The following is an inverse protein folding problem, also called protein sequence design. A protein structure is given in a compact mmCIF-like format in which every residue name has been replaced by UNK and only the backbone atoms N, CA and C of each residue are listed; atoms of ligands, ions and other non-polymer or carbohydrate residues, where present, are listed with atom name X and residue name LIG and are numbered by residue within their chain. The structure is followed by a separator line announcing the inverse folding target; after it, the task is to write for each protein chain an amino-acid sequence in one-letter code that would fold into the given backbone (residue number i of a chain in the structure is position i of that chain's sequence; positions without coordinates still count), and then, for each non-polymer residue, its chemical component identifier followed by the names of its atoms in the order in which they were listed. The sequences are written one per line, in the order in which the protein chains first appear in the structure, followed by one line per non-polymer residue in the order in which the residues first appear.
data_IF_534893234294
#
_entry.id   IF_534893234294
#
_cell.length_a   1.000
_cell.length_b   1.000
_cell.length_c   1.000
_cell.angle_alpha   90.00
_cell.angle_beta   90.00
_cell.angle_gamma   90.00
#
_symmetry.space_group_name_H-M   'P 1'
#
loop_
_entity.id
_entity.type
_entity.pdbx_description
1 polymer ?
#
# COMPACT_ATOMS: atom_id res chain seq x y z
N UNK A 1 7.06 -8.76 1.68
CA UNK A 1 5.97 -8.95 1.26
C UNK A 1 5.08 -10.90 1.60
N UNK A 2 3.76 -10.57 2.41
CA UNK A 2 3.67 -12.24 2.54
C UNK A 2 3.64 -12.53 1.35
N UNK A 3 3.88 -14.13 1.27
CA UNK A 3 3.19 -14.63 -0.14
C UNK A 3 2.94 -16.31 0.44
N UNK A 4 1.91 -16.88 0.41
CA UNK A 4 0.72 -18.28 0.36
C UNK A 4 2.17 -19.28 -0.29
N UNK A 5 2.78 -20.37 0.06
CA UNK A 5 3.13 -21.05 -0.70
C UNK A 5 2.12 -22.63 -0.58
N UNK A 6 1.42 -22.89 -1.76
CA UNK A 6 0.97 -24.20 -1.90
C UNK A 6 1.80 -25.07 -2.21
N UNK A 7 2.39 -26.16 -1.44
CA UNK A 7 3.45 -27.14 -1.89
C UNK A 7 2.89 -28.65 -1.33
N UNK A 8 3.78 -29.52 -1.77
CA UNK A 8 3.79 -31.12 -0.96
C UNK A 8 4.68 -31.02 0.27
N UNK A 9 4.65 -31.70 1.17
CA UNK A 9 5.35 -31.71 2.31
C UNK A 9 6.53 -32.43 1.58
N UNK A 10 6.63 -32.96 1.14
CA UNK A 10 7.99 -33.80 0.70
C UNK A 10 8.83 -32.07 0.09
N UNK A 11 8.34 -31.47 -1.25
CA UNK A 11 9.22 -30.30 -1.73
C UNK A 11 8.91 -29.16 -0.93
N UNK A 12 8.46 -28.57 0.42
CA UNK A 12 8.60 -27.69 1.46
C UNK A 12 10.80 -27.24 1.49
N UNK A 13 11.00 -28.18 1.68
CA UNK A 13 12.88 -27.39 1.50
C UNK A 13 13.31 -27.46 0.59
N UNK A 14 12.62 -28.08 -0.60
CA UNK A 14 13.15 -27.14 -2.29
C UNK A 14 12.21 -25.74 -2.03
N UNK A 15 11.28 -25.85 -2.16
CA UNK A 15 10.54 -24.71 -2.63
C UNK A 15 11.05 -23.46 -1.31
N UNK A 16 10.91 -23.94 -0.61
CA UNK A 16 11.49 -22.68 0.55
C UNK A 16 12.92 -22.67 -0.12
N UNK A 17 14.16 -23.15 -0.18
CA UNK A 17 15.63 -23.18 -1.01
C UNK A 17 15.42 -22.18 -2.06
N UNK A 18 14.75 -22.42 -3.04
CA UNK A 18 14.23 -21.83 -3.90
C UNK A 18 14.01 -20.11 -4.18
N UNK A 19 12.33 -20.30 -3.31
CA UNK A 19 12.08 -18.70 -2.55
C UNK A 19 13.50 -17.83 -2.41
N UNK A 20 14.11 -18.10 -1.72
CA UNK A 20 15.70 -17.99 -0.91
C UNK A 20 16.10 -17.38 -2.33
N UNK A 21 16.35 -18.13 -3.06
CA UNK A 21 17.47 -17.80 -4.23
C UNK A 21 16.95 -16.52 -4.79
N UNK A 22 15.64 -16.69 -5.64
CA UNK A 22 14.79 -15.93 -6.06
C UNK A 22 14.58 -14.41 -4.96
N UNK A 23 14.54 -14.06 -4.21
CA UNK A 23 14.38 -13.14 -2.94
C UNK A 23 15.76 -12.81 -3.26
N UNK A 24 16.77 -13.39 -2.94
CA UNK A 24 18.24 -13.41 -2.77
C UNK A 24 18.48 -12.28 -4.51
N UNK A 25 17.76 -13.23 -5.54
CA UNK A 25 18.75 -12.48 -7.02
C UNK A 25 17.87 -11.18 -7.67
N UNK A 26 16.67 -10.81 -6.93
CA UNK A 26 15.52 -9.48 -6.99
C UNK A 26 15.68 -8.87 -6.22
N UNK A 27 16.19 -9.19 -5.10
CA UNK A 27 16.59 -8.03 -3.52
C UNK A 27 15.03 -7.82 -3.14
N UNK A 28 14.56 -8.72 -3.32
CA UNK A 28 13.10 -8.73 -2.84
C UNK A 28 13.07 -9.17 -1.71
N UNK A 29 12.06 -8.57 -0.54
CA UNK A 29 12.04 -9.34 0.79
C UNK A 29 10.28 -10.31 0.71
N UNK A 30 11.07 -11.51 0.73
CA UNK A 30 9.63 -12.37 0.39
C UNK A 30 9.45 -13.15 1.79
N UNK A 31 8.47 -12.94 2.37
CA UNK A 31 8.03 -13.97 3.70
C UNK A 31 7.08 -14.90 3.02
N UNK A 32 7.28 -16.23 2.71
CA UNK A 32 6.80 -17.15 2.81
C UNK A 32 6.35 -17.83 3.69
N UNK A 33 5.01 -18.08 3.62
CA UNK A 33 3.75 -18.91 4.79
C UNK A 33 3.81 -20.45 4.18
N UNK A 34 4.36 -20.90 5.00
CA UNK A 34 3.91 -22.63 4.55
C UNK A 34 3.66 -23.20 6.07
N UNK A 35 2.36 -24.33 5.57
CA UNK A 35 1.44 -24.50 6.43
C UNK A 35 1.41 -26.40 6.56
N UNK A 36 2.36 -26.39 7.91
CA UNK A 36 2.99 -27.28 8.16
C UNK A 36 1.72 -29.16 8.29
N UNK A 37 0.85 -28.68 8.83
CA UNK A 37 -0.29 -30.21 9.04
C UNK A 37 -1.68 -29.96 8.05
N UNK A 38 -1.74 -30.56 7.34
CA UNK A 38 -2.54 -30.65 6.55
C UNK A 38 -3.67 -31.70 6.93
N UNK A 39 -3.35 -32.22 8.02
CA UNK A 39 -3.73 -33.59 8.82
C UNK A 39 -4.38 -32.88 9.90
N UNK A 40 -4.70 -31.88 10.47
CA UNK A 40 -5.69 -31.27 11.53
C UNK A 40 -6.80 -30.71 11.06
N UNK A 41 -7.97 -30.86 12.17
CA UNK A 41 -9.57 -30.54 11.54
C UNK A 41 -9.11 -28.97 11.27
N UNK A 42 -8.69 -28.11 11.53
CA UNK A 42 -8.52 -27.22 11.45
C UNK A 42 -7.82 -26.35 10.35
N UNK A 43 -7.31 -26.98 9.32
CA UNK A 43 -6.57 -27.15 8.38
C UNK A 43 -7.25 -26.09 7.57
N UNK A 44 -7.68 -26.00 7.39
CA UNK A 44 -8.72 -25.22 6.14
C UNK A 44 -8.98 -23.70 6.95
N UNK A 45 -9.37 -24.20 7.99
CA UNK A 45 -9.47 -22.40 8.68
C UNK A 45 -8.08 -21.60 8.70
N UNK A 46 -6.89 -22.08 8.93
CA UNK A 46 -6.07 -21.47 8.65
C UNK A 46 -5.35 -21.34 7.35
N UNK A 47 -5.42 -22.42 6.09
CA UNK A 47 -5.32 -22.03 4.89
C UNK A 47 -5.81 -20.90 4.58
N UNK A 48 -7.03 -20.74 4.87
CA UNK A 48 -8.23 -19.17 4.27
C UNK A 48 -7.56 -18.30 5.01
N UNK A 49 -7.11 -17.99 6.42
CA UNK A 49 -6.64 -16.91 7.18
C UNK A 49 -4.93 -16.57 6.04
N UNK A 50 -4.36 -17.50 6.31
CA UNK A 50 -2.94 -17.83 5.28
C UNK A 50 -3.17 -17.00 3.84
N UNK A 51 -4.27 -17.19 3.01
CA UNK A 51 -4.22 -17.01 1.78
C UNK A 51 -5.09 -15.75 1.78
N UNK A 52 -5.59 -15.60 3.11
CA UNK A 52 -6.51 -13.73 3.20
C UNK A 52 -5.23 -13.12 3.37
N UNK A 53 -4.48 -13.19 4.06
CA UNK A 53 -2.98 -12.52 4.71
C UNK A 53 -2.26 -12.51 3.45
N UNK A 54 -1.78 -13.49 2.88
CA UNK A 54 -1.03 -13.32 1.82
C UNK A 54 -1.34 -12.58 0.42
N UNK A 55 -0.18 -11.69 -0.23
CA UNK A 55 -0.37 -10.45 -0.75
C UNK A 55 -0.30 -11.43 -1.97
N UNK A 56 0.56 -12.46 -2.23
CA UNK A 56 0.24 -13.11 -3.87
C UNK A 56 0.12 -15.07 -3.35
N UNK A 57 -0.51 -15.64 -4.04
CA UNK A 57 -0.11 -17.12 -4.02
C UNK A 57 0.66 -17.81 -4.65
N UNK A 58 1.98 -18.80 -4.44
CA UNK A 58 2.91 -19.65 -5.51
C UNK A 58 2.31 -20.91 -5.32
N UNK A 59 2.36 -21.53 -6.40
CA UNK A 59 2.49 -23.01 -6.48
C UNK A 59 3.38 -23.69 -6.41
N UNK A 60 3.98 -24.01 -5.83
CA UNK A 60 4.76 -25.20 -6.29
C UNK A 60 4.81 -26.42 -6.83
N UNK A 61 5.25 -26.61 -8.09
CA UNK A 61 5.37 -27.84 -8.99
C UNK A 61 3.84 -28.72 -8.77
N UNK A 62 3.00 -27.49 -9.57
CA UNK A 62 1.61 -28.02 -9.69
C UNK A 62 1.19 -29.59 -9.77
N UNK A 63 1.84 -29.99 -10.95
CA UNK A 63 1.72 -31.69 -10.91
C UNK A 63 1.31 -32.69 -9.75
N UNK A 64 2.87 -31.84 -8.79
CA UNK A 64 2.48 -32.62 -7.61
C UNK A 64 1.95 -32.51 -6.22
N UNK A 65 1.10 -31.33 -6.82
CA UNK A 65 -0.01 -31.16 -5.69
C UNK A 65 -1.16 -31.45 -6.31
N UNK A 66 -1.19 -32.02 -7.85
CA UNK A 66 -2.32 -32.57 -7.93
C UNK A 66 -2.89 -33.86 -7.58
N UNK A 67 -2.31 -34.62 -6.50
CA UNK A 67 -2.19 -35.68 -6.38
C UNK A 67 -2.43 -36.22 -4.84
N UNK A 68 -2.66 -34.78 -4.29
CA UNK A 68 -3.25 -34.72 -2.99
C UNK A 68 -4.56 -33.40 -3.01
N UNK A 69 -5.60 -34.25 -2.08
CA UNK A 69 -7.14 -33.21 -2.16
C UNK A 69 -6.68 -32.32 -1.16
N UNK A 70 -5.50 -31.79 -0.39
CA UNK A 70 -5.44 -30.75 0.23
C UNK A 70 -4.85 -29.85 -0.52
N UNK A 71 -4.00 -29.65 -1.02
CA UNK A 71 -3.78 -29.05 -2.21
C UNK A 71 -4.11 -29.02 -3.61
N UNK A 72 -5.04 -29.58 -3.73
CA UNK A 72 -6.48 -29.25 -5.03
C UNK A 72 -7.09 -28.23 -3.98
N UNK A 73 -7.61 -28.35 -2.96
CA UNK A 73 -8.68 -27.58 -2.39
C UNK A 73 -8.03 -26.15 -1.96
N UNK A 74 -6.45 -26.21 -1.60
CA UNK A 74 -5.81 -24.63 -1.56
C UNK A 74 -6.09 -24.16 -2.90
N UNK A 75 -5.51 -25.10 -4.36
CA UNK A 75 -5.46 -24.25 -5.26
C UNK A 75 -6.89 -23.82 -5.46
N UNK A 76 -7.90 -24.57 -5.69
CA UNK A 76 -9.38 -24.01 -5.65
C UNK A 76 -9.61 -22.79 -4.89
N UNK A 77 -9.44 -22.68 -3.86
CA UNK A 77 -9.78 -21.84 -3.03
C UNK A 77 -9.11 -20.48 -3.11
N UNK A 78 -7.38 -20.77 -4.08
CA UNK A 78 -6.91 -19.34 -4.34
C UNK A 78 -7.30 -18.65 -5.73
N UNK A 79 -8.49 -19.79 -6.71
CA UNK A 79 -8.79 -19.01 -7.95
C UNK A 79 -10.23 -18.32 -7.55
N UNK A 80 -10.90 -18.97 -6.29
CA UNK A 80 -11.94 -17.81 -5.81
C UNK A 80 -11.51 -16.87 -5.37
N UNK A 81 -10.29 -16.33 -5.05
CA UNK A 81 -10.13 -15.11 -4.34
C UNK A 81 -9.41 -14.03 -5.39
N UNK A 82 -9.28 -14.71 -6.72
CA UNK A 82 -8.95 -13.49 -7.85
C UNK A 82 -7.63 -12.85 -7.38
N UNK A 83 -6.51 -13.47 -7.01
CA UNK A 83 -5.13 -13.02 -6.21
C UNK A 83 -4.46 -13.31 -7.40
N UNK A 84 -3.20 -13.02 -7.75
CA UNK A 84 -2.05 -13.03 -8.39
C UNK A 84 -1.68 -14.80 -7.80
N UNK A 85 -1.63 -16.02 -9.04
CA UNK A 85 -1.42 -16.99 -9.04
C UNK A 85 0.03 -17.20 -9.95
N UNK A 86 1.21 -17.37 -9.16
CA UNK A 86 2.00 -17.96 -9.87
C UNK A 86 2.79 -19.44 -9.58
N UNK A 87 3.12 -19.88 -10.49
CA UNK A 87 3.28 -21.17 -10.94
C UNK A 87 4.77 -21.09 -10.85
N UNK A 88 5.71 -22.08 -9.87
CA UNK A 88 7.11 -22.27 -10.42
C UNK A 88 7.43 -23.72 -10.15
N UNK A 89 7.95 -24.20 -11.10
CA UNK A 89 8.55 -25.40 -11.40
C UNK A 89 9.71 -25.69 -10.91
N UNK A 90 10.03 -26.97 -10.50
CA UNK A 90 11.34 -27.30 -10.14
C UNK A 90 12.58 -26.68 -10.80
N UNK A 91 12.07 -27.44 -12.26
CA UNK A 91 13.24 -27.32 -13.46
C UNK A 91 13.23 -26.04 -14.56
N UNK A 92 12.18 -25.32 -14.70
CA UNK A 92 12.32 -23.74 -15.39
C UNK A 92 12.95 -22.87 -15.40
N UNK A 93 13.47 -22.19 -16.06
CA UNK A 93 13.81 -20.99 -15.76
C UNK A 93 12.68 -19.82 -15.82
N UNK A 94 12.43 -19.73 -15.08
CA UNK A 94 11.36 -18.99 -14.51
C UNK A 94 11.14 -17.20 -14.51
N UNK A 95 12.03 -16.83 -16.22
CA UNK A 95 11.84 -15.47 -16.25
C UNK A 95 10.67 -14.75 -16.21
N UNK A 96 9.65 -15.13 -16.76
CA UNK A 96 8.05 -14.67 -17.09
C UNK A 96 8.53 -14.48 -15.59
N UNK A 97 7.90 -15.56 -14.60
CA UNK A 97 7.45 -15.27 -13.01
C UNK A 97 8.41 -13.75 -12.45
N UNK A 98 9.34 -13.64 -12.83
CA UNK A 98 10.09 -12.94 -12.27
C UNK A 98 9.66 -11.20 -12.68
N UNK A 99 9.24 -11.08 -13.95
CA UNK A 99 8.46 -9.84 -14.00
C UNK A 99 7.38 -9.70 -13.46
N UNK A 100 6.58 -10.05 -13.49
CA UNK A 100 4.98 -10.28 -12.24
C UNK A 100 5.40 -10.10 -11.27
N UNK A 101 6.01 -10.78 -10.11
CA UNK A 101 6.90 -10.58 -8.28
C UNK A 101 7.23 -9.13 -9.00
N UNK A 102 8.33 -8.42 -9.53
CA UNK A 102 9.04 -7.60 -9.52
C UNK A 102 7.78 -6.12 -9.63
N UNK A 103 6.65 -6.25 -10.83
CA UNK A 103 5.32 -5.52 -11.14
C UNK A 103 4.97 -5.37 -9.34
N UNK A 104 4.29 -6.52 -8.72
CA UNK A 104 3.47 -6.07 -7.40
C UNK A 104 4.43 -5.62 -6.61
N UNK A 105 5.78 -5.65 -6.72
CA UNK A 105 6.83 -5.50 -5.66
C UNK A 105 7.16 -3.80 -5.86
N UNK A 106 7.02 -3.30 -6.57
CA UNK A 106 8.02 -2.38 -7.18
C UNK A 106 6.62 -1.09 -6.84
N UNK A 107 5.31 -1.69 -7.36
CA UNK A 107 4.08 -0.54 -7.10
C UNK A 107 4.07 -0.55 -4.89
N UNK A 108 4.88 -1.84 -4.43
CA UNK A 108 4.76 -1.28 -3.15
C UNK A 108 5.63 -0.40 -2.58
N UNK A 109 7.06 -0.67 -2.94
CA UNK A 109 8.22 0.31 -3.17
C UNK A 109 7.63 1.92 -3.27
N UNK A 110 7.00 2.19 -4.32
CA UNK A 110 6.55 3.50 -4.99
C UNK A 110 5.46 3.77 -4.27
N UNK A 111 4.54 3.06 -3.26
CA UNK A 111 3.59 3.32 -2.32
C UNK A 111 4.41 3.55 -0.78
N UNK A 112 5.13 3.03 -0.76
CA UNK A 112 5.67 2.80 0.49
C UNK A 112 6.66 4.55 0.94
N UNK A 113 7.49 4.64 -0.56
CA UNK A 113 8.32 5.64 -1.13
C UNK A 113 7.21 7.40 -0.77
N UNK A 114 5.79 7.04 -1.32
CA UNK A 114 4.82 7.95 -1.48
C UNK A 114 4.29 8.41 0.48
N UNK A 115 4.63 7.34 1.52
CA UNK A 115 4.28 7.53 3.10
C UNK A 115 5.59 7.44 3.59
N UNK A 116 6.86 7.54 3.26
CA UNK A 116 7.97 7.11 3.77
C UNK A 116 8.25 8.98 4.71
N UNK A 117 7.89 9.34 5.36
CA UNK A 117 7.56 10.27 6.29
C UNK A 117 8.99 11.35 6.37
N UNK A 118 8.81 12.17 5.28
CA UNK A 118 9.73 12.99 5.31
C UNK A 118 9.75 14.00 6.26
N UNK A 119 10.77 14.74 6.94
CA UNK A 119 10.68 15.54 8.16
C UNK A 119 10.02 16.58 7.77
N UNK A 120 10.34 17.12 6.58
CA UNK A 120 10.34 18.16 5.45
C UNK A 120 8.85 18.42 5.15
N UNK A 121 7.72 17.29 5.20
CA UNK A 121 6.40 16.88 5.29
C UNK A 121 5.45 17.93 6.01
N UNK A 122 5.91 17.67 7.38
CA UNK A 122 5.63 18.48 8.54
C UNK A 122 5.50 19.88 8.34
N UNK A 123 7.09 20.23 8.20
CA UNK A 123 7.68 21.66 8.08
C UNK A 123 6.43 22.53 6.85
N UNK A 124 6.21 21.80 5.68
CA UNK A 124 5.69 22.45 4.72
C UNK A 124 3.86 22.41 5.08
N UNK A 125 3.34 21.44 5.69
CA UNK A 125 2.47 21.60 6.28
C UNK A 125 2.17 22.84 7.19
N UNK A 126 3.26 22.66 8.11
CA UNK A 126 3.09 24.20 8.85
C UNK A 126 3.21 25.29 8.19
N UNK A 127 4.26 25.64 7.14
CA UNK A 127 4.10 27.06 6.60
C UNK A 127 2.73 26.99 5.84
N UNK A 128 2.29 25.70 5.10
CA UNK A 128 0.70 25.96 4.67
C UNK A 128 -0.15 26.57 5.28
N UNK A 129 -0.54 26.14 6.71
CA UNK A 129 -0.95 26.48 7.75
C UNK A 129 -0.86 28.19 8.25
N UNK A 130 0.38 28.23 8.32
CA UNK A 130 0.72 30.05 8.63
C UNK A 130 0.10 30.62 7.30
N UNK A 131 0.44 30.50 6.49
CA UNK A 131 -0.02 31.32 5.17
C UNK A 131 -1.34 30.91 4.88
N UNK A 132 -2.36 30.07 5.17
CA UNK A 132 -3.45 30.52 5.23
C UNK A 132 -4.00 31.36 6.33
N UNK A 133 -3.30 30.99 7.46
CA UNK A 133 -4.06 32.09 8.39
C UNK A 133 -3.40 33.49 8.35
N UNK A 134 -2.33 33.58 7.68
CA UNK A 134 -1.67 35.10 7.57
C UNK A 134 -2.77 35.40 6.46
N UNK A 135 -3.44 34.47 5.32
CA UNK A 135 -4.28 35.16 3.99
C UNK A 135 -5.32 35.81 4.68
N UNK A 136 -5.70 35.02 5.86
CA UNK A 136 -7.20 35.11 6.30
C UNK A 136 -7.19 36.81 7.02
N UNK A 137 -6.08 36.97 7.90
CA UNK A 137 -6.09 37.73 8.88
C UNK A 137 -5.68 39.30 7.47
N UNK A 138 -5.06 38.91 6.43
CA UNK A 138 -4.79 40.09 6.16
C UNK A 138 -5.97 40.43 5.05
N UNK A 139 -7.22 39.53 4.90
CA UNK A 139 -8.29 40.10 4.13
C UNK A 139 -8.78 40.34 5.30
N UNK A 140 -9.16 40.79 6.01
CA UNK A 140 -10.09 41.12 7.36
C UNK A 140 -9.40 42.34 7.67
N UNK A 141 -8.33 42.39 7.72
CA UNK A 141 -7.41 43.94 8.28
C UNK A 141 -7.60 44.84 6.69
N UNK A 142 -7.86 44.38 5.78
CA UNK A 142 -7.69 45.41 4.22
C UNK A 142 -9.09 45.45 4.46
N UNK A 143 -10.51 45.25 4.21
CA UNK A 143 -11.79 45.00 4.35
C UNK A 143 -12.06 46.07 5.59
N UNK A 144 -11.51 45.86 6.70
CA UNK A 144 -12.09 47.15 8.29
C UNK A 144 -11.07 47.79 7.66
N UNK A 145 -9.93 48.31 7.34
CA UNK A 145 -9.58 50.05 6.87
C UNK A 145 -9.87 50.12 5.94
N UNK A 146 -10.83 49.49 4.71
CA UNK A 146 -11.46 49.92 4.30
C UNK A 146 -12.49 50.75 4.37
N UNK A 147 -13.38 50.27 4.95
CA UNK A 147 -14.60 50.27 5.65
C UNK A 147 -14.20 51.59 7.01
N UNK A 148 -13.43 51.69 7.61
CA UNK A 148 -13.06 52.54 8.45
C UNK A 148 -12.49 54.18 7.55
N UNK A 149 -12.17 53.64 6.42
CA UNK A 149 -11.60 54.94 5.99
C UNK A 149 -12.76 55.77 4.93
N UNK A 150 -13.67 54.39 4.35
CA UNK A 150 -15.18 55.15 4.02
C UNK A 150 -15.86 56.03 4.51
N UNK A 151 -16.23 55.69 6.05
CA UNK A 151 -16.81 56.15 7.17
C UNK A 151 -16.50 57.20 7.41
N UNK A 152 -14.67 57.10 7.42
CA UNK A 152 -14.30 58.43 8.46
C UNK A 152 -14.11 59.49 7.23
N UNK A 153 -13.92 59.12 5.94
CA UNK A 153 -14.27 59.79 4.78
C UNK A 153 -15.83 60.42 4.77
N UNK A 154 -17.00 59.82 4.80
CA UNK A 154 -18.02 60.51 4.53
C UNK A 154 -18.71 61.53 6.08
N UNK A 155 -18.07 60.86 7.00
CA UNK A 155 -17.83 61.90 8.37
C UNK A 155 -17.33 63.52 8.39
N UNK A 156 -16.05 63.37 8.11
CA UNK A 156 -15.00 64.63 7.52
C UNK A 156 -16.31 65.31 6.66
N UNK A 157 -16.83 64.60 4.97
CA UNK A 157 -17.43 65.36 4.10
C UNK A 157 -18.97 66.39 4.78
N UNK A 158 -19.70 65.34 5.82
CA UNK A 158 -20.84 65.82 6.61
C UNK A 158 -20.55 66.74 7.25
N UNK A 159 -19.17 66.33 8.45
CA UNK A 159 -19.20 68.03 9.38
C UNK A 159 -18.32 68.94 8.83
N UNK A 160 -17.60 68.95 7.49
CA UNK A 160 -17.29 70.36 6.81
C UNK A 160 -18.77 71.07 6.13
N UNK A 161 -19.57 70.04 5.51
CA UNK A 161 -21.08 70.74 5.23
C UNK A 161 -21.70 71.37 6.45
N UNK A 162 -21.76 70.90 7.46
CA UNK A 162 -22.44 71.47 8.57
C UNK A 162 -22.15 72.72 8.88
N UNK A 163 -20.43 72.88 9.11
CA UNK A 163 -19.61 74.03 9.58
C UNK A 163 -19.72 74.97 8.48
N UNK A 164 -20.41 74.77 7.32
CA UNK A 164 -20.22 75.84 6.39
C UNK A 164 -21.38 76.57 6.38
N UNK A 165 -22.17 75.90 7.05
CA UNK A 165 -23.95 76.38 6.67
C UNK A 165 -24.26 76.97 8.46
#
# INVERSE_FOLDING_TARGET
MKVFVIHRFKDRKLAGSKLKNIAKQYSIDLQPIFLDSSGCEKWKEKALKAIQEAEAIIIFDRKSCEESDNAKWEINKAKETGKELIEISSNDKDQDLTGRLKSIYGLKEEFDSCFSSNNNDYFDLYKLMIDSSESLIQRRQKTNAFFITVIGSLLAIIGLLVKLR
#
